data_IF_988060154887
#
_entry.id   IF_988060154887
#
_cell.length_a   1.000
_cell.length_b   1.000
_cell.length_c   1.000
_cell.angle_alpha   90.00
_cell.angle_beta   90.00
_cell.angle_gamma   90.00
#
_symmetry.space_group_name_H-M   'P 1'
#
loop_
_entity.id
_entity.type
_entity.pdbx_description
1 polymer ?
#
# COMPACT_ATOMS: atom_id res chain seq x y z
N UNK A 1 -2.76 16.76 -6.98
CA UNK A 1 -3.41 15.65 -6.62
C UNK A 1 -2.94 14.27 -7.11
N UNK A 2 -3.32 14.03 -8.78
CA UNK A 2 -3.26 12.50 -9.42
C UNK A 2 -2.12 12.30 -9.55
N UNK A 3 -0.79 12.98 -9.66
CA UNK A 3 0.66 12.92 -9.76
C UNK A 3 0.93 12.26 -8.53
N UNK A 4 0.72 12.61 -7.53
CA UNK A 4 1.28 12.11 -6.15
C UNK A 4 0.99 10.28 -6.43
N UNK A 5 -0.52 10.54 -6.58
CA UNK A 5 -0.76 8.62 -5.94
C UNK A 5 0.46 7.86 -7.02
N UNK A 6 -0.10 8.07 -8.37
CA UNK A 6 0.82 7.47 -9.22
C UNK A 6 2.37 7.47 -8.65
N UNK A 7 2.94 8.34 -7.98
CA UNK A 7 4.55 8.40 -7.68
C UNK A 7 4.47 7.33 -6.30
N UNK A 8 3.63 7.27 -5.80
CA UNK A 8 3.20 6.59 -4.39
C UNK A 8 3.18 5.23 -4.51
N UNK A 9 2.62 4.93 -6.38
CA UNK A 9 3.02 3.03 -6.35
C UNK A 9 4.34 2.91 -7.31
N UNK A 10 5.31 3.54 -7.39
CA UNK A 10 6.23 3.44 -8.13
C UNK A 10 7.71 4.02 -7.27
N UNK A 11 8.51 2.44 -7.56
CA UNK A 11 9.93 2.77 -7.09
C UNK A 11 10.99 2.68 -7.81
N UNK A 12 11.75 3.30 -7.37
CA UNK A 12 12.93 3.76 -8.64
C UNK A 12 14.42 2.95 -7.95
N UNK A 13 15.14 2.32 -9.00
CA UNK A 13 16.39 2.14 -8.65
C UNK A 13 16.29 0.26 -8.38
N UNK A 14 14.62 0.33 -7.84
CA UNK A 14 15.24 -1.48 -7.12
C UNK A 14 13.87 -2.07 -8.26
N UNK A 15 14.28 -3.24 -8.85
CA UNK A 15 12.90 -4.28 -9.08
C UNK A 15 12.85 -5.17 -8.01
N UNK A 16 11.86 -4.87 -7.03
CA UNK A 16 11.92 -6.07 -5.94
C UNK A 16 10.92 -7.04 -6.75
N UNK A 17 11.33 -8.13 -6.78
CA UNK A 17 10.30 -9.49 -6.79
C UNK A 17 10.09 -10.06 -5.43
N UNK A 18 8.79 -10.73 -5.50
CA UNK A 18 9.06 -11.62 -4.29
C UNK A 18 9.89 -11.99 -3.77
N UNK A 19 10.36 -12.90 -4.03
CA UNK A 19 11.22 -13.82 -3.87
C UNK A 19 12.87 -12.89 -3.09
N UNK A 20 12.97 -11.82 -3.80
CA UNK A 20 13.91 -10.64 -3.39
C UNK A 20 13.08 -9.87 -1.83
N UNK A 21 11.95 -10.14 -1.40
CA UNK A 21 11.90 -9.69 -0.37
C UNK A 21 12.26 -10.38 0.98
N UNK A 22 13.81 -10.53 1.12
CA UNK A 22 14.24 -10.65 2.39
C UNK A 22 14.50 -9.17 3.58
N UNK A 23 15.24 -9.63 4.30
CA UNK A 23 15.40 -8.67 5.59
C UNK A 23 15.15 -7.05 5.40
N UNK A 24 14.24 -6.70 5.11
CA UNK A 24 14.63 -5.05 4.69
C UNK A 24 13.52 -4.93 4.25
N UNK A 25 11.91 -4.81 4.55
CA UNK A 25 10.78 -4.45 3.78
C UNK A 25 9.68 -3.31 3.77
N UNK A 26 11.16 -2.42 3.72
CA UNK A 26 10.24 -0.93 3.51
C UNK A 26 11.35 -0.51 1.96
N UNK A 27 9.82 0.27 1.31
CA UNK A 27 10.51 0.94 -0.05
C UNK A 27 10.19 2.11 -0.34
N UNK A 28 11.15 2.58 -0.44
CA UNK A 28 11.24 4.41 -0.74
C UNK A 28 10.23 4.54 -2.07
N UNK A 29 9.17 5.15 -2.34
CA UNK A 29 8.56 5.27 -3.27
C UNK A 29 9.28 6.61 -3.80
N UNK A 30 8.65 6.80 -5.34
CA UNK A 30 9.43 8.04 -6.26
C UNK A 30 8.28 9.22 -5.87
N UNK A 31 7.25 9.26 -4.50
CA UNK A 31 6.89 10.06 -4.24
C UNK A 31 7.54 10.77 -2.64
N UNK A 32 8.88 10.19 -2.62
CA UNK A 32 9.46 9.93 -1.35
C UNK A 32 9.09 9.10 -0.03
N UNK A 33 7.67 8.76 -0.36
CA UNK A 33 7.27 7.99 1.15
C UNK A 33 8.10 6.23 1.20
N UNK A 34 7.45 6.15 2.51
CA UNK A 34 8.36 4.10 2.82
C UNK A 34 7.31 3.83 3.33
N UNK A 35 7.23 2.13 2.63
CA UNK A 35 6.03 1.80 2.07
C UNK A 35 6.28 0.49 2.78
N UNK A 36 6.34 -0.26 4.15
CA UNK A 36 6.33 -1.70 4.39
C UNK A 36 5.57 -2.61 3.38
N UNK A 37 6.72 -3.34 3.03
CA UNK A 37 5.93 -5.14 2.44
C UNK A 37 6.22 -6.25 3.83
N UNK A 38 4.48 -6.12 3.73
CA UNK A 38 4.61 -7.28 4.54
C UNK A 38 4.06 -9.19 4.04
N UNK A 39 4.42 -9.81 4.52
CA UNK A 39 4.87 -11.35 4.14
C UNK A 39 3.97 -11.77 4.98
N UNK A 40 2.81 -12.41 5.01
CA UNK A 40 1.84 -13.22 5.75
C UNK A 40 1.56 -14.66 4.86
N UNK A 41 0.02 -14.67 4.63
CA UNK A 41 -0.45 -15.80 4.20
C UNK A 41 -0.14 -14.78 2.36
N UNK A 42 -0.85 -13.57 2.59
CA UNK A 42 -0.73 -13.15 0.69
C UNK A 42 0.58 -11.82 1.40
N UNK A 43 0.76 -11.26 0.12
CA UNK A 43 1.83 -10.17 0.28
C UNK A 43 0.75 -8.93 0.21
N UNK A 44 1.42 -7.88 1.46
CA UNK A 44 0.73 -6.84 1.38
C UNK A 44 1.57 -5.60 1.30
N UNK A 45 1.11 -4.72 0.64
CA UNK A 45 2.08 -3.37 0.72
C UNK A 45 1.19 -2.21 1.70
N UNK A 46 1.47 -2.55 2.89
CA UNK A 46 1.10 -1.77 4.01
C UNK A 46 -0.34 -2.92 4.42
N UNK A 47 -1.66 -1.83 4.21
CA UNK A 47 -2.81 -2.24 4.22
C UNK A 47 -3.24 -3.11 3.02
N UNK A 48 -2.77 -2.88 2.03
CA UNK A 48 -3.25 -3.27 0.42
C UNK A 48 -2.66 -4.60 0.22
N UNK A 49 -3.46 -5.16 -0.40
CA UNK A 49 -3.17 -7.01 -0.68
C UNK A 49 -2.65 -6.78 -2.04
N UNK A 50 -1.64 -7.41 -2.16
CA UNK A 50 -0.94 -7.64 -3.93
C UNK A 50 -1.78 -8.78 -4.63
N UNK A 51 -2.21 -8.78 -5.45
CA UNK A 51 -3.61 -9.76 -5.97
C UNK A 51 -2.57 -10.47 -7.40
N UNK A 52 -1.44 -10.17 -7.92
CA UNK A 52 -0.85 -10.56 -9.04
C UNK A 52 0.88 -10.16 -8.60
N UNK A 53 1.50 -10.76 -8.56
CA UNK A 53 2.93 -10.51 -8.44
C UNK A 53 3.89 -10.86 -9.70
N UNK A 54 4.70 -10.04 -9.63
CA UNK A 54 6.12 -10.54 -10.28
C UNK A 54 5.87 -10.74 -12.18
N UNK A 55 4.89 -9.51 -12.08
CA UNK A 55 4.82 -9.16 -13.86
C UNK A 55 5.95 -8.54 -14.53
N UNK A 56 7.41 -9.67 -14.91
CA UNK A 56 8.37 -8.51 -15.67
C UNK A 56 8.13 -7.64 -16.86
N UNK A 57 8.73 -6.91 -16.32
CA UNK A 57 8.90 -6.39 -17.98
C UNK A 57 10.11 -5.93 -18.37
N UNK A 58 10.14 -5.24 -19.66
CA UNK A 58 11.37 -5.07 -20.02
C UNK A 58 12.24 -3.67 -19.37
N UNK A 59 11.57 -3.21 -17.77
CA UNK A 59 12.32 -1.82 -17.60
C UNK A 59 11.71 -2.26 -16.12
N UNK A 60 11.33 -3.44 -15.61
CA UNK A 60 10.61 -3.76 -14.19
C UNK A 60 9.74 -4.47 -13.90
N UNK A 61 9.54 -4.30 -12.61
CA UNK A 61 8.47 -5.54 -12.29
C UNK A 61 7.51 -4.92 -11.69
N UNK A 62 6.13 -5.05 -12.15
CA UNK A 62 4.59 -4.51 -11.98
C UNK A 62 4.16 -5.80 -10.99
N UNK A 63 3.47 -5.46 -9.86
CA UNK A 63 2.30 -5.82 -8.53
C UNK A 63 1.59 -5.07 -9.20
N UNK A 64 0.21 -6.19 -8.95
CA UNK A 64 -0.88 -5.74 -8.82
C UNK A 64 -1.63 -5.81 -7.59
N UNK A 65 -2.06 -4.09 -7.29
CA UNK A 65 -2.90 -4.34 -5.75
C UNK A 65 -4.20 -4.38 -6.04
N UNK A 66 -4.86 -4.54 -5.16
CA UNK A 66 -6.43 -5.11 -5.25
C UNK A 66 -7.33 -3.19 -5.17
N UNK A 67 -6.83 -2.37 -5.19
CA UNK A 67 -7.02 -1.17 -5.13
C UNK A 67 -6.03 0.20 -5.07
N UNK A 68 -6.52 0.86 -5.37
CA UNK A 68 -5.46 2.59 -5.67
C UNK A 68 -5.34 3.13 -4.09
N UNK A 69 -4.01 3.34 -4.01
CA UNK A 69 -3.39 3.50 -2.34
C UNK A 69 -3.40 5.06 -2.48
N UNK A 70 -3.84 5.46 -1.25
CA UNK A 70 -3.67 6.82 -0.75
C UNK A 70 -2.77 7.00 0.42
N UNK A 71 -1.59 7.42 0.39
CA UNK A 71 -0.55 7.50 1.56
C UNK A 71 -0.74 8.76 2.36
N UNK A 72 -1.16 9.16 3.45
CA UNK A 72 -0.90 10.07 4.01
C UNK A 72 -0.12 10.44 5.38
N UNK A 73 -0.17 11.26 5.52
CA UNK A 73 0.84 11.29 7.20
C UNK A 73 -0.91 11.18 8.19
N UNK A 74 -0.30 10.40 9.12
CA UNK A 74 -1.39 10.09 10.50
C UNK A 74 -2.13 10.97 11.16
N UNK A 75 -1.39 12.32 11.15
CA UNK A 75 -1.91 13.64 11.49
C UNK A 75 -2.95 13.90 11.24
N UNK A 76 -2.88 13.87 9.75
CA UNK A 76 -4.14 13.97 9.24
C UNK A 76 -5.15 13.22 8.39
N UNK A 77 -5.06 11.90 9.17
CA UNK A 77 -6.42 11.23 9.31
C UNK A 77 -6.94 11.16 10.07
N UNK A 78 -8.25 11.74 9.68
CA UNK A 78 -9.45 11.54 10.95
C UNK A 78 -10.13 10.07 11.87
N UNK A 79 -9.95 9.50 10.47
CA UNK A 79 -9.99 8.16 11.35
C UNK A 79 -8.99 7.48 12.46
N UNK A 80 -7.99 8.16 12.81
CA UNK A 80 -7.19 7.80 14.01
C UNK A 80 -7.29 7.95 15.05
N UNK A 81 -7.00 7.42 16.14
CA UNK A 81 -7.17 7.98 17.44
C UNK A 81 -6.33 8.50 17.88
N UNK A 82 -6.08 9.60 19.08
CA UNK A 82 -4.44 10.11 19.15
C UNK A 82 -3.29 9.03 19.71
N UNK A 83 -3.91 8.13 19.96
CA UNK A 83 -3.10 7.18 20.54
C UNK A 83 -2.30 6.17 18.91
N UNK A 84 -3.23 6.15 18.01
CA UNK A 84 -2.55 5.56 16.54
C UNK A 84 -1.70 6.88 15.81
N UNK A 85 -2.16 7.92 16.14
CA UNK A 85 -1.70 9.18 15.12
C UNK A 85 -0.18 9.27 16.09
N UNK A 86 0.29 9.06 16.98
CA UNK A 86 1.38 9.25 17.89
C UNK A 86 2.22 7.79 17.65
N UNK A 87 1.82 6.35 16.87
CA UNK A 87 2.43 5.16 17.25
C UNK A 87 3.13 4.94 15.41
N UNK A 88 2.41 6.23 14.60
CA UNK A 88 2.52 5.50 13.21
C UNK A 88 2.79 7.02 12.53
N UNK A 89 3.54 7.03 11.69
CA UNK A 89 4.38 8.12 10.79
C UNK A 89 3.12 8.40 9.99
N UNK A 90 2.69 7.71 9.47
CA UNK A 90 1.91 7.30 7.99
C UNK A 90 0.94 6.66 8.13
N UNK A 91 -0.31 6.68 7.11
CA UNK A 91 -1.35 5.56 7.02
C UNK A 91 -1.45 5.69 5.92
N UNK A 92 -2.08 4.16 5.13
CA UNK A 92 -2.95 3.90 3.75
C UNK A 92 -4.24 3.73 3.54
N UNK A 93 -5.13 4.22 3.02
CA UNK A 93 -6.17 4.03 2.37
C UNK A 93 -6.86 3.59 1.29
N UNK A 94 -7.01 2.77 0.91
CA UNK A 94 -7.87 2.67 -0.30
C UNK A 94 -8.91 3.42 -0.60
N UNK A 95 -8.24 3.93 -2.16
CA UNK A 95 -9.43 4.59 -2.79
C UNK A 95 -10.16 3.70 -3.26
N UNK A 96 -10.79 2.90 -2.59
CA UNK A 96 -12.39 2.37 -2.76
C UNK A 96 -13.57 3.62 -3.73
N UNK A 97 -14.27 3.61 -4.89
CA UNK A 97 -15.25 4.78 -5.77
C UNK A 97 -16.25 4.65 -4.91
N UNK A 98 -16.82 3.93 -4.29
CA UNK A 98 -18.01 4.02 -3.76
C UNK A 98 -18.19 2.71 -2.55
N UNK A 99 -18.92 3.42 -1.67
CA UNK A 99 -19.69 3.18 -0.63
C UNK A 99 -20.19 1.64 -0.63
N UNK A 100 -20.41 1.19 -1.89
CA UNK A 100 -20.95 -0.44 -2.29
C UNK A 100 -19.96 -1.25 -2.99
N UNK A 101 -18.97 -1.07 -2.66
CA UNK A 101 -17.74 -2.01 -2.90
C UNK A 101 -17.41 -3.07 -1.83
N UNK A 102 -18.04 -4.46 -2.29
CA UNK A 102 -18.16 -5.45 -1.78
C UNK A 102 -16.76 -5.57 -0.23
N UNK A 103 -15.66 -5.21 -1.02
CA UNK A 103 -14.30 -5.30 -0.01
C UNK A 103 -14.50 -4.43 1.36
N UNK A 104 -15.46 -3.22 1.56
CA UNK A 104 -15.32 -2.33 2.50
C UNK A 104 -16.93 -3.10 3.39
N UNK A 105 -17.95 -3.81 2.56
CA UNK A 105 -18.90 -5.01 3.02
C UNK A 105 -18.20 -6.08 4.10
N UNK A 106 -17.35 -6.53 3.50
CA UNK A 106 -16.33 -8.30 4.50
C UNK A 106 -15.67 -6.78 5.42
N UNK A 107 -15.11 -6.07 5.84
CA UNK A 107 -14.77 -5.38 6.80
C UNK A 107 -15.81 -4.97 7.74
N UNK A 108 -16.68 -4.83 7.22
CA UNK A 108 -17.96 -4.53 8.00
C UNK A 108 -18.88 -5.88 8.43
N UNK A 109 -18.90 -7.47 7.98
CA UNK A 109 -19.55 -8.13 8.49
C UNK A 109 -18.60 -8.65 9.92
N UNK A 110 -19.07 -7.76 11.17
CA UNK A 110 -18.93 -8.38 12.50
C UNK A 110 -19.92 -9.61 12.72
N UNK A 111 -19.35 -10.78 12.91
CA UNK A 111 -20.24 -11.76 14.08
C UNK A 111 -20.18 -11.02 14.88
#
# INVERSE_FOLDING_TARGET
FKRKIITSHMVLGASVSVDGIGSGNTLTTASGQELDLIQRDDLYVKDVVVTVKDLVGSNGVIHLVECVMHVQPSIGDDRLSAAQKSKFEQTACCLADSRNDLHHQALLRKN
#
